data_IF_249903726313
#
_entry.id   IF_249903726313
#
_cell.length_a   1.000
_cell.length_b   1.000
_cell.length_c   1.000
_cell.angle_alpha   90.00
_cell.angle_beta   90.00
_cell.angle_gamma   90.00
#
_symmetry.space_group_name_H-M   'P 1'
#
loop_
_entity.id
_entity.type
_entity.pdbx_description
1 polymer ?
#
# COMPACT_ATOMS: atom_id res chain seq x y z
N UNK A 1 -21.01 -11.96 -1.88
CA UNK A 1 -19.46 -10.98 -2.80
C UNK A 1 -18.76 -12.02 -2.78
N UNK A 2 -18.30 -12.90 -2.91
CA UNK A 2 -16.64 -14.07 -1.97
C UNK A 2 -15.50 -13.38 -2.76
N UNK A 3 -14.74 -12.69 -1.71
CA UNK A 3 -13.36 -11.81 -1.45
C UNK A 3 -11.98 -12.48 -1.54
N UNK A 4 -11.38 -12.99 -2.32
CA UNK A 4 -10.07 -13.79 -2.27
C UNK A 4 -9.02 -12.09 -1.35
N UNK A 5 -8.80 -12.01 -0.71
CA UNK A 5 -7.14 -11.35 -0.13
C UNK A 5 -5.97 -11.71 -0.32
N UNK A 6 -4.94 -11.55 -1.10
CA UNK A 6 -3.71 -12.13 -1.20
C UNK A 6 -2.55 -11.61 -0.64
N UNK A 7 -1.80 -11.86 0.34
CA UNK A 7 -0.96 -11.28 1.33
C UNK A 7 -1.78 -10.80 2.82
N UNK A 8 -2.77 -11.57 2.96
CA UNK A 8 -3.59 -11.42 4.33
C UNK A 8 -2.94 -11.29 5.64
N UNK A 9 -1.48 -11.49 5.80
CA UNK A 9 -0.79 -11.15 6.31
C UNK A 9 0.06 -10.26 6.63
N UNK A 10 -0.31 -9.26 5.61
CA UNK A 10 0.51 -7.97 5.56
C UNK A 10 -0.22 -6.62 6.40
N UNK A 11 0.07 -5.55 5.96
CA UNK A 11 -0.42 -4.56 6.77
C UNK A 11 -2.09 -4.32 6.46
N UNK A 12 -2.16 -4.20 4.79
CA UNK A 12 -3.35 -3.58 4.56
C UNK A 12 -4.13 -4.98 4.44
N UNK A 13 -3.93 -6.55 3.81
CA UNK A 13 -4.28 -7.60 4.26
C UNK A 13 -4.97 -7.89 5.47
N UNK A 14 -4.21 -7.63 6.68
CA UNK A 14 -4.96 -7.92 7.62
C UNK A 14 -6.26 -7.30 8.15
N UNK A 15 -6.32 -5.59 7.94
CA UNK A 15 -7.03 -4.92 8.08
C UNK A 15 -8.40 -5.21 6.85
N UNK A 16 -8.06 -5.55 5.57
CA UNK A 16 -9.38 -5.84 4.79
C UNK A 16 -10.08 -7.43 5.23
N UNK A 17 -9.05 -8.20 5.75
CA UNK A 17 -9.64 -9.00 6.37
C UNK A 17 -10.53 -8.93 7.74
N UNK A 18 -10.20 -7.96 8.39
CA UNK A 18 -11.13 -7.77 9.73
C UNK A 18 -12.02 -6.71 9.36
N UNK A 19 -12.31 -6.07 7.98
CA UNK A 19 -13.54 -4.62 7.60
C UNK A 19 -14.55 -5.55 6.46
N UNK A 20 -14.14 -6.66 5.96
CA UNK A 20 -14.59 -7.37 5.03
C UNK A 20 -15.24 -8.41 5.73
N UNK A 21 -16.56 -8.62 5.42
CA UNK A 21 -17.63 -9.62 5.65
C UNK A 21 -16.82 -11.28 5.98
N UNK A 22 -16.83 -11.63 7.18
CA UNK A 22 -15.97 -12.84 7.42
C UNK A 22 -16.29 -14.40 6.37
N UNK A 23 -17.71 -14.22 6.33
CA UNK A 23 -18.54 -15.13 5.76
C UNK A 23 -18.02 -15.47 4.33
N UNK A 24 -17.51 -13.80 3.51
CA UNK A 24 -17.35 -13.91 2.50
C UNK A 24 -16.06 -13.94 1.85
N UNK A 25 -15.09 -13.81 3.00
CA UNK A 25 -13.64 -13.17 2.94
C UNK A 25 -12.95 -14.45 2.96
N UNK A 26 -12.27 -14.81 2.29
CA UNK A 26 -10.61 -16.12 2.08
C UNK A 26 -9.44 -15.42 2.52
N UNK A 27 -8.70 -15.27 3.20
CA UNK A 27 -7.16 -14.37 3.08
C UNK A 27 -6.16 -15.49 3.03
N UNK A 28 -5.39 -15.55 2.06
CA UNK A 28 -4.17 -15.93 1.73
C UNK A 28 -2.89 -15.75 1.69
N UNK A 29 -2.40 -16.05 3.21
CA UNK A 29 -0.48 -15.80 3.47
C UNK A 29 -0.22 -16.76 2.76
N UNK A 30 1.47 -16.66 2.60
CA UNK A 30 2.28 -17.26 2.35
C UNK A 30 2.74 -18.65 1.86
N UNK A 31 1.99 -19.01 3.06
CA UNK A 31 2.10 -20.56 3.35
C UNK A 31 1.17 -21.19 2.88
N UNK A 32 -0.11 -20.46 2.53
CA UNK A 32 -1.11 -20.84 1.66
C UNK A 32 -1.21 -20.87 0.35
N UNK A 33 -0.27 -19.78 -0.39
CA UNK A 33 0.07 -19.42 -1.71
C UNK A 33 1.16 -18.75 -2.09
N UNK A 34 2.07 -19.44 -2.04
CA UNK A 34 3.79 -18.66 -2.85
C UNK A 34 3.51 -17.93 -3.72
N UNK A 35 3.74 -16.49 -3.84
CA UNK A 35 3.70 -15.83 -5.28
C UNK A 35 4.91 -16.07 -5.94
N UNK A 36 5.93 -17.12 -5.68
CA UNK A 36 7.04 -17.63 -6.99
C UNK A 36 6.55 -18.67 -7.29
N UNK A 37 5.56 -19.62 -6.87
CA UNK A 37 4.96 -20.72 -7.77
C UNK A 37 4.24 -20.04 -8.13
N UNK A 38 3.76 -19.30 -9.94
CA UNK A 38 3.05 -18.93 -10.52
C UNK A 38 2.05 -19.72 -10.73
N UNK A 39 2.52 -21.00 -10.88
CA UNK A 39 1.85 -22.43 -11.02
C UNK A 39 0.59 -22.52 -10.44
N UNK A 40 0.85 -22.23 -9.13
CA UNK A 40 -0.51 -22.44 -8.29
C UNK A 40 -1.23 -21.03 -8.29
N UNK A 41 -1.19 -20.32 -8.91
CA UNK A 41 -2.27 -19.12 -8.41
C UNK A 41 -3.66 -19.58 -9.16
N UNK A 42 -3.76 -19.81 -10.43
CA UNK A 42 -5.02 -19.96 -11.28
C UNK A 42 -5.46 -21.31 -10.33
N UNK A 43 -5.42 -22.14 -10.14
CA UNK A 43 -5.66 -23.51 -9.60
C UNK A 43 -6.07 -23.02 -8.14
N UNK A 44 -5.48 -22.45 -7.22
CA UNK A 44 -5.67 -22.07 -5.78
C UNK A 44 -7.17 -20.99 -5.82
N UNK A 45 -6.95 -19.92 -6.93
CA UNK A 45 -8.27 -18.89 -7.21
C UNK A 45 -9.28 -19.28 -7.77
N UNK A 46 -8.95 -20.78 -8.84
CA UNK A 46 -10.38 -21.06 -9.53
C UNK A 46 -10.85 -22.44 -8.11
N UNK A 47 -9.94 -23.08 -6.98
CA UNK A 47 -10.68 -23.87 -6.64
C UNK A 47 -11.76 -23.16 -5.03
N UNK A 48 -11.20 -21.86 -4.85
CA UNK A 48 -12.11 -20.59 -4.12
C UNK A 48 -13.19 -19.85 -5.10
N UNK A 49 -13.35 -19.79 -6.40
CA UNK A 49 -14.54 -19.11 -6.86
C UNK A 49 -14.92 -17.80 -6.84
N UNK A 50 -13.80 -16.99 -6.59
CA UNK A 50 -13.82 -15.41 -6.20
C UNK A 50 -14.99 -14.88 -7.12
N UNK A 51 -15.27 -13.62 -6.54
CA UNK A 51 -15.93 -12.71 -7.53
C UNK A 51 -14.95 -11.24 -7.62
N UNK A 52 -14.14 -11.34 -6.50
CA UNK A 52 -12.98 -9.75 -6.49
C UNK A 52 -11.68 -10.21 -5.24
N UNK A 53 -10.85 -10.32 -6.41
CA UNK A 53 -9.42 -11.08 -5.99
C UNK A 53 -8.73 -9.41 -5.51
N UNK A 54 -8.64 -9.36 -4.31
CA UNK A 54 -7.66 -8.22 -4.02
C UNK A 54 -5.62 -8.45 -3.56
N UNK A 55 -4.85 -8.29 -4.72
CA UNK A 55 -3.63 -8.35 -4.31
C UNK A 55 -3.01 -6.79 -3.32
N UNK A 56 -2.90 -7.79 -2.17
CA UNK A 56 -2.04 -6.67 -0.76
C UNK A 56 -0.55 -7.13 -0.31
N UNK A 57 -0.48 -7.89 -1.47
CA UNK A 57 1.37 -8.96 -1.94
C UNK A 57 1.90 -7.49 -2.59
N UNK A 58 3.17 -7.83 -1.11
CA UNK A 58 4.63 -7.01 -2.39
C UNK A 58 5.92 -7.03 -2.05
N UNK A 59 6.71 -7.53 -2.32
CA UNK A 59 7.99 -7.64 -2.03
C UNK A 59 8.55 -6.26 -1.79
N UNK A 60 8.59 -5.96 -0.50
CA UNK A 60 8.43 -4.19 -0.08
C UNK A 60 9.93 -4.08 0.48
N UNK A 61 11.11 -4.59 0.70
CA UNK A 61 12.54 -4.37 0.59
C UNK A 61 13.30 -3.72 -0.24
N UNK A 62 12.72 -1.98 -0.22
CA UNK A 62 13.30 -1.47 -1.05
C UNK A 62 14.44 -1.07 -1.43
N UNK A 63 15.93 -1.14 -0.49
CA UNK A 63 16.68 -0.77 -0.56
C UNK A 63 17.37 -2.46 -1.40
N UNK A 64 16.94 -3.04 -0.55
CA UNK A 64 17.17 -4.69 -0.66
C UNK A 64 17.00 -4.75 -2.89
N UNK A 65 16.45 -4.36 -3.12
CA UNK A 65 15.95 -4.87 -4.58
C UNK A 65 16.48 -3.76 -5.29
N UNK A 66 17.42 -2.55 -5.12
CA UNK A 66 18.11 -1.85 -5.95
C UNK A 66 19.97 -2.85 -5.99
N UNK A 67 20.21 -3.81 -5.27
CA UNK A 67 21.03 -4.84 -4.90
C UNK A 67 20.30 -5.62 -6.24
N UNK A 68 19.42 -6.41 -5.71
CA UNK A 68 18.92 -7.67 -6.64
C UNK A 68 17.26 -7.53 -6.59
N UNK A 69 17.07 -6.78 -7.80
CA UNK A 69 15.85 -6.61 -7.88
C UNK A 69 14.76 -8.29 -8.34
N UNK A 70 15.23 -9.39 -8.20
CA UNK A 70 14.97 -10.61 -8.64
C UNK A 70 13.36 -11.33 -8.04
N UNK A 71 13.61 -11.11 -6.54
CA UNK A 71 12.29 -10.89 -5.74
C UNK A 71 11.00 -10.12 -6.01
N UNK A 72 11.27 -8.83 -6.13
CA UNK A 72 10.68 -7.82 -6.06
C UNK A 72 9.78 -8.02 -8.11
N UNK A 73 10.50 -8.01 -8.86
CA UNK A 73 10.18 -8.89 -10.18
C UNK A 73 9.14 -10.03 -9.78
N UNK A 74 9.19 -10.98 -9.39
CA UNK A 74 8.91 -12.48 -9.00
C UNK A 74 7.14 -11.98 -9.10
N UNK A 75 7.55 -10.86 -7.59
CA UNK A 75 5.89 -11.23 -6.76
C UNK A 75 5.76 -10.06 -6.88
N UNK A 76 6.25 -8.79 -7.29
CA UNK A 76 5.25 -7.51 -8.20
C UNK A 76 4.97 -7.03 -9.33
N UNK A 77 5.79 -8.10 -10.28
CA UNK A 77 4.96 -8.34 -11.49
C UNK A 77 4.35 -9.40 -12.09
N UNK A 78 5.56 -10.69 -11.81
CA UNK A 78 5.40 -11.69 -12.91
C UNK A 78 3.93 -12.44 -11.93
N UNK A 79 4.26 -12.77 -10.96
CA UNK A 79 2.97 -12.86 -10.34
C UNK A 79 1.30 -12.37 -10.17
N UNK A 80 1.67 -10.79 -10.18
CA UNK A 80 0.36 -10.38 -10.64
C UNK A 80 -0.48 -10.21 -11.75
N UNK A 81 0.65 -10.55 -13.45
CA UNK A 81 0.12 -11.18 -14.35
C UNK A 81 -0.43 -12.45 -14.26
N UNK A 82 -0.08 -13.22 -13.70
CA UNK A 82 -1.00 -14.64 -13.46
C UNK A 82 -1.98 -14.49 -12.57
N UNK A 83 -2.03 -13.76 -11.44
CA UNK A 83 -3.66 -13.40 -10.99
C UNK A 83 -4.40 -12.44 -11.95
N UNK A 84 -3.69 -11.56 -13.06
CA UNK A 84 -4.36 -10.85 -13.59
C UNK A 84 -5.13 -11.86 -14.68
N UNK A 85 -4.37 -12.57 -14.97
CA UNK A 85 -4.92 -13.60 -16.38
C UNK A 85 -6.10 -14.84 -15.35
N UNK A 86 -5.63 -15.18 -14.22
CA UNK A 86 -6.89 -15.92 -13.70
C UNK A 86 -7.87 -15.77 -13.48
N UNK A 87 -7.62 -14.15 -12.73
CA UNK A 87 -9.39 -13.29 -12.91
C UNK A 87 -10.09 -13.11 -13.96
N UNK A 88 -9.21 -12.69 -15.33
CA UNK A 88 -9.82 -13.01 -16.52
C UNK A 88 -10.45 -14.11 -16.76
N UNK A 89 -9.90 -15.15 -16.59
CA UNK A 89 -10.55 -16.70 -16.72
C UNK A 89 -11.72 -17.08 -16.06
N UNK A 90 -11.99 -16.57 -14.48
CA UNK A 90 -12.76 -16.52 -13.72
C UNK A 90 -13.94 -15.60 -13.74
N UNK A 91 -13.91 -14.72 -14.33
CA UNK A 91 -14.77 -13.05 -14.41
C UNK A 91 -15.15 -12.33 -13.65
N UNK A 92 -13.61 -12.80 -12.52
CA UNK A 92 -13.70 -11.84 -11.35
C UNK A 92 -12.99 -10.54 -11.02
N UNK A 93 -13.21 -9.79 -10.56
CA UNK A 93 -12.76 -8.63 -10.38
C UNK A 93 -11.45 -8.38 -9.75
N UNK A 94 -10.14 -7.84 -9.82
CA UNK A 94 -9.00 -8.03 -9.86
C UNK A 94 -8.83 -6.37 -9.43
N UNK A 95 -8.05 -6.44 -7.69
CA UNK A 95 -7.71 -5.02 -7.66
C UNK A 95 -6.38 -5.62 -6.59
N UNK A 96 -5.48 -4.59 -7.61
CA UNK A 96 -3.80 -4.58 -7.14
C UNK A 96 -3.44 -3.78 -6.08
N UNK A 97 -2.99 -3.90 -5.23
CA UNK A 97 -2.51 -2.26 -4.31
C UNK A 97 -1.13 -2.24 -4.72
N UNK A 98 -0.81 -0.88 -5.32
CA UNK A 98 0.40 -0.29 -5.89
C UNK A 98 0.93 1.10 -4.90
N UNK A 99 1.61 1.76 -4.82
CA UNK A 99 2.47 2.73 -4.01
C UNK A 99 2.05 4.36 -5.03
N UNK A 100 2.74 4.92 -3.88
CA UNK A 100 3.21 6.32 -4.47
C UNK A 100 4.44 6.52 -4.79
N UNK A 101 5.84 5.82 -4.65
CA UNK A 101 6.80 5.53 -5.12
C UNK A 101 6.75 5.89 -6.72
N UNK A 102 5.45 4.91 -7.18
CA UNK A 102 5.88 5.28 -8.88
C UNK A 102 6.09 6.72 -9.42
N UNK A 103 5.84 7.59 -8.96
CA UNK A 103 6.35 9.32 -9.32
C UNK A 103 7.58 9.57 -8.62
N UNK A 104 8.16 10.67 -9.17
CA UNK A 104 9.21 10.71 -9.07
C UNK A 104 9.69 12.00 -7.92
N UNK A 105 8.97 12.54 -7.06
CA UNK A 105 8.07 13.59 -6.48
C UNK A 105 8.78 14.99 -6.67
N UNK A 106 8.88 15.20 -8.36
CA UNK A 106 8.92 16.22 -8.55
C UNK A 106 8.33 17.39 -9.02
N UNK A 107 6.89 16.95 -8.72
CA UNK A 107 5.62 17.86 -9.56
C UNK A 107 5.27 19.02 -8.62
N UNK A 108 5.84 19.26 -7.19
CA UNK A 108 5.19 20.18 -6.12
C UNK A 108 4.13 20.41 -6.02
N UNK A 109 2.79 19.63 -6.56
CA UNK A 109 1.67 19.23 -6.13
C UNK A 109 1.38 17.98 -5.68
N UNK A 110 0.97 17.87 -5.24
CA UNK A 110 0.00 16.48 -4.81
C UNK A 110 -0.70 15.77 -6.74
N UNK A 111 0.26 14.52 -6.70
CA UNK A 111 0.00 13.66 -7.66
C UNK A 111 -1.50 13.20 -7.80
N UNK A 112 -2.33 13.26 -8.74
CA UNK A 112 -3.36 13.02 -9.63
C UNK A 112 -2.92 11.40 -10.05
N UNK A 113 -4.41 10.60 -10.16
CA UNK A 113 -4.43 9.35 -11.19
C UNK A 113 -3.94 9.63 -12.68
N UNK A 114 -4.19 11.31 -12.98
CA UNK A 114 -3.69 11.07 -14.13
C UNK A 114 -2.40 11.81 -14.88
N UNK A 115 -1.73 11.83 -13.59
CA UNK A 115 -0.27 11.91 -13.89
C UNK A 115 0.40 11.19 -14.25
N UNK A 116 1.43 10.95 -15.52
CA UNK A 116 2.24 10.14 -15.54
C UNK A 116 3.29 9.66 -14.24
N UNK A 117 3.77 8.09 -14.55
CA UNK A 117 4.40 7.39 -13.61
C UNK A 117 5.92 8.03 -13.77
N UNK A 118 6.54 8.22 -13.70
CA UNK A 118 8.40 8.17 -13.35
C UNK A 118 9.03 7.60 -12.64
N UNK A 119 9.20 6.41 -12.33
CA UNK A 119 9.71 5.60 -11.16
C UNK A 119 11.16 5.48 -10.99
N UNK A 120 11.60 5.86 -10.07
CA UNK A 120 13.07 6.27 -9.74
C UNK A 120 14.24 4.57 -9.14
N UNK A 121 13.53 4.26 -7.98
CA UNK A 121 13.84 3.02 -7.61
C UNK A 121 13.61 1.80 -8.17
N UNK A 122 14.13 0.50 -8.52
CA UNK A 122 14.04 -0.84 -8.84
C UNK A 122 12.67 -1.53 -8.28
N UNK A 123 12.59 -0.89 -6.94
CA UNK A 123 11.19 -1.63 -6.14
C UNK A 123 10.02 -0.85 -6.95
N UNK A 124 10.35 0.71 -6.98
CA UNK A 124 9.10 1.34 -7.55
C UNK A 124 8.65 0.63 -9.66
N UNK A 125 9.67 0.32 -9.69
CA UNK A 125 9.69 -0.08 -11.05
C UNK A 125 9.03 -1.22 -11.41
N UNK A 126 9.33 -2.03 -10.58
CA UNK A 126 8.35 -3.38 -10.36
C UNK A 126 7.15 -3.43 -10.25
N UNK A 127 6.93 -2.50 -9.28
CA UNK A 127 5.38 -2.47 -9.02
C UNK A 127 4.60 -1.28 -10.13
N UNK A 128 5.41 -0.54 -10.78
CA UNK A 128 4.72 0.07 -11.91
C UNK A 128 4.71 -1.11 -13.35
N UNK A 129 5.46 -1.84 -13.38
CA UNK A 129 4.86 -2.88 -14.20
C UNK A 129 4.04 -4.50 -13.40
N UNK A 130 4.12 -4.00 -12.87
CA UNK A 130 2.47 -5.08 -11.86
C UNK A 130 1.02 -4.29 -12.06
N UNK A 131 1.16 -2.77 -12.18
CA UNK A 131 -0.10 -2.23 -12.86
C UNK A 131 -0.17 -2.33 -13.78
N UNK A 132 0.53 -1.97 -15.04
CA UNK A 132 0.19 -2.19 -16.46
C UNK A 132 0.05 -3.65 -16.71
N UNK A 133 1.00 -4.63 -16.39
CA UNK A 133 0.14 -6.04 -15.91
C UNK A 133 -1.27 -5.91 -15.45
N UNK A 134 -1.35 -5.78 -14.53
CA UNK A 134 -3.27 -5.62 -13.67
C UNK A 134 -3.78 -5.20 -14.92
N UNK A 135 -3.60 -3.98 -15.24
CA UNK A 135 -4.67 -2.88 -15.98
C UNK A 135 -5.02 -3.64 -17.45
N UNK A 136 -3.51 -4.35 -18.39
CA UNK A 136 -3.59 -5.00 -19.41
C UNK A 136 -4.07 -6.16 -19.78
N UNK A 137 -4.12 -7.13 -18.59
CA UNK A 137 -4.26 -8.62 -18.68
C UNK A 137 -6.10 -8.79 -17.90
N UNK A 138 -6.06 -8.00 -17.17
CA UNK A 138 -7.50 -7.92 -16.33
C UNK A 138 -8.69 -6.72 -16.87
N UNK A 139 -9.63 -7.30 -17.47
CA UNK A 139 -10.55 -6.41 -18.18
C UNK A 139 -11.54 -5.69 -16.92
N UNK A 140 -11.63 -6.05 -16.09
CA UNK A 140 -11.95 -5.76 -14.72
C UNK A 140 -11.44 -5.93 -13.72
N UNK A 141 -10.70 -4.64 -13.72
CA UNK A 141 -9.71 -4.54 -12.78
C UNK A 141 -9.32 -2.72 -11.77
N UNK A 142 -8.97 -2.61 -10.65
CA UNK A 142 -8.66 -1.43 -10.02
C UNK A 142 -6.82 -1.75 -9.65
N UNK A 143 -6.61 -0.37 -9.98
CA UNK A 143 -5.10 -0.68 -9.41
C UNK A 143 -5.31 0.61 -7.95
N UNK A 144 -5.12 0.14 -6.89
CA UNK A 144 -5.09 1.19 -5.81
C UNK A 144 -3.51 1.54 -5.57
N UNK A 145 -3.00 3.20 -5.43
CA UNK A 145 -2.19 3.31 -5.23
C UNK A 145 -2.39 4.01 -3.82
N UNK A 146 -1.63 3.87 -2.91
CA UNK A 146 -1.36 4.06 -1.21
C UNK A 146 0.38 4.77 -0.72
N UNK A 147 -0.28 5.74 0.20
CA UNK A 147 1.15 6.26 0.26
C UNK A 147 1.58 6.13 1.88
N UNK A 148 2.67 6.03 2.31
CA UNK A 148 3.50 5.61 3.45
C UNK A 148 2.79 4.70 4.22
N UNK A 149 2.08 3.60 3.83
CA UNK A 149 0.83 2.87 4.11
C UNK A 149 1.75 2.49 6.01
N UNK A 150 0.43 2.50 7.18
CA UNK A 150 0.93 1.59 8.64
C UNK A 150 -0.10 1.25 9.00
N UNK A 151 -0.39 0.05 9.63
CA UNK A 151 -0.98 -0.41 10.52
C UNK A 151 -0.68 -1.70 11.65
N UNK A 152 -1.04 -1.72 13.32
CA UNK A 152 -0.44 -2.16 14.12
C UNK A 152 0.24 -3.95 13.32
N UNK A 153 1.40 -4.25 14.34
CA UNK A 153 2.44 -5.12 13.42
C UNK A 153 3.24 -4.61 12.74
N UNK A 154 2.81 -3.67 11.60
CA UNK A 154 3.73 -3.63 10.60
C UNK A 154 3.84 -4.26 9.48
N UNK A 155 4.81 -4.63 8.90
CA UNK A 155 4.98 -5.61 7.79
C UNK A 155 5.92 -6.94 8.48
N UNK A 156 5.51 -8.04 7.55
CA UNK A 156 6.70 -9.03 7.99
C UNK A 156 8.13 -8.81 7.99
N UNK A 157 8.96 -9.27 8.84
CA UNK A 157 10.29 -8.89 8.65
C UNK A 157 10.84 -7.70 8.52
N UNK A 158 9.79 -6.45 9.30
CA UNK A 158 10.36 -5.06 9.16
C UNK A 158 10.46 -5.02 11.09
N UNK A 159 10.06 -5.81 11.88
CA UNK A 159 10.17 -5.28 13.35
C UNK A 159 8.58 -4.11 13.66
N UNK A 160 7.90 -4.32 12.91
CA UNK A 160 6.48 -3.55 13.30
C UNK A 160 6.83 -2.28 11.97
N UNK A 161 5.46 -1.06 12.10
CA UNK A 161 5.57 -0.54 11.57
C UNK A 161 6.49 0.80 12.01
N UNK A 162 6.19 1.86 10.90
CA UNK A 162 7.35 2.95 11.34
C UNK A 162 6.92 3.72 12.45
N UNK A 163 5.66 3.86 12.94
CA UNK A 163 5.37 4.51 14.51
C UNK A 163 5.64 3.54 15.82
N UNK A 164 5.39 2.33 15.55
CA UNK A 164 6.13 1.12 16.65
C UNK A 164 7.87 1.29 17.02
N UNK A 165 8.26 1.39 15.61
CA UNK A 165 9.64 1.23 15.29
C UNK A 165 10.25 2.70 16.12
N UNK A 166 9.86 3.93 16.22
CA UNK A 166 10.10 5.22 16.20
C UNK A 166 9.74 5.17 17.97
N UNK A 167 8.10 4.71 18.26
CA UNK A 167 7.86 4.58 19.95
C UNK A 167 8.70 3.53 20.57
N UNK A 168 8.91 2.44 20.33
CA UNK A 168 10.14 1.80 20.74
C UNK A 168 11.72 2.26 21.23
N UNK A 169 12.02 2.91 20.04
CA UNK A 169 13.39 3.41 20.11
C UNK A 169 13.52 5.05 21.48
N UNK A 170 12.23 5.26 21.13
CA UNK A 170 12.05 6.76 21.76
C UNK A 170 12.34 6.08 23.19
N UNK A 171 11.39 5.05 23.88
CA UNK A 171 11.06 4.29 25.38
C UNK A 171 12.39 3.79 25.75
N UNK A 172 13.44 3.69 25.11
CA UNK A 172 14.55 2.81 25.25
C UNK A 172 15.76 3.52 25.29
N UNK A 173 15.14 4.89 25.24
CA UNK A 173 16.10 6.12 25.03
C UNK A 173 17.03 6.04 23.68
N UNK A 174 17.13 5.25 22.80
CA UNK A 174 17.79 5.55 21.55
C UNK A 174 17.67 6.76 21.02
N UNK A 175 18.71 7.40 20.61
CA UNK A 175 18.51 8.90 19.05
C UNK A 175 17.76 8.34 18.17
N UNK A 176 16.77 9.03 18.01
CA UNK A 176 15.93 8.95 16.89
C UNK A 176 16.70 10.15 15.58
N UNK A 177 16.83 9.57 14.62
CA UNK A 177 17.16 10.46 13.33
C UNK A 177 16.19 10.18 12.21
N UNK A 178 15.38 11.23 11.51
CA UNK A 178 14.26 11.21 10.84
C UNK A 178 14.09 12.06 9.51
N UNK A 179 14.46 11.32 8.84
CA UNK A 179 14.15 12.39 6.89
C UNK A 179 12.86 13.72 7.15
N UNK A 180 13.43 15.04 7.13
CA UNK A 180 12.38 16.07 6.40
C UNK A 180 12.10 16.73 5.57
N UNK A 181 12.78 15.94 4.70
CA UNK A 181 13.24 16.05 3.42
C UNK A 181 11.77 15.23 2.19
N UNK A 182 11.22 14.52 3.01
CA UNK A 182 10.35 13.08 2.24
C UNK A 182 9.30 13.52 2.60
N UNK A 183 8.33 14.17 1.81
CA UNK A 183 7.13 14.30 2.39
C UNK A 183 6.14 13.86 1.79
N UNK A 184 4.94 13.15 2.37
CA UNK A 184 4.20 12.11 1.83
C UNK A 184 2.52 12.68 2.67
N UNK A 185 1.80 11.28 2.25
CA UNK A 185 0.46 11.26 3.10
C UNK A 185 0.95 10.11 3.94
N UNK A 186 0.70 10.12 5.26
CA UNK A 186 0.90 8.69 5.76
C UNK A 186 -0.45 8.18 5.90
N UNK A 187 -0.89 7.27 5.67
CA UNK A 187 -2.44 6.40 5.44
C UNK A 187 -1.98 5.34 6.22
N UNK A 188 -3.16 5.28 7.06
CA UNK A 188 -3.79 4.00 8.28
C UNK A 188 -4.10 2.82 7.28
N UNK A 189 -3.82 2.08 7.43
CA UNK A 189 -4.09 0.27 6.59
C UNK A 189 -6.03 0.27 6.83
N UNK A 190 -6.33 0.34 7.86
CA UNK A 190 -7.47 1.05 8.04
C UNK A 190 -8.54 1.55 7.13
N UNK A 191 -7.96 2.91 7.49
CA UNK A 191 -9.62 3.63 6.42
C UNK A 191 -8.70 3.37 4.92
N UNK A 192 -7.69 2.76 4.50
CA UNK A 192 -7.75 2.05 3.23
C UNK A 192 -8.63 1.00 3.30
N UNK A 193 -8.58 0.05 4.25
CA UNK A 193 -9.37 -1.46 3.93
C UNK A 193 -11.37 -0.93 4.02
N UNK A 194 -11.53 0.64 4.98
CA UNK A 194 -12.97 0.77 4.66
C UNK A 194 -13.58 1.05 3.78
N UNK A 195 -12.56 2.22 3.09
CA UNK A 195 -13.05 2.74 1.91
C UNK A 195 -12.80 1.62 0.28
N UNK A 196 -12.15 0.54 0.19
CA UNK A 196 -11.94 -0.55 -0.14
C UNK A 196 -13.54 -1.23 -0.05
N UNK A 197 -13.88 -1.54 1.39
CA UNK A 197 -15.07 -2.55 1.48
C UNK A 197 -15.94 -1.72 0.67
N UNK A 198 -16.03 0.06 0.68
CA UNK A 198 -17.37 0.22 -0.09
C UNK A 198 -16.96 0.27 -1.36
N UNK A 199 -15.95 0.50 -2.27
CA UNK A 199 -15.58 0.88 -3.46
C UNK A 199 -15.66 -0.80 -4.12
N UNK A 200 -15.57 -2.16 -3.57
CA UNK A 200 -15.59 -3.18 -3.67
C UNK A 200 -16.59 -3.69 -4.70
N UNK A 201 -18.16 -3.24 -3.79
CA UNK A 201 -19.29 -3.87 -4.91
C UNK A 201 -19.66 -3.07 -5.61
N UNK A 202 -19.40 -1.60 -5.40
CA UNK A 202 -19.52 -0.52 -6.79
C UNK A 202 -19.03 -1.08 -7.93
N UNK A 203 -17.63 -1.27 -7.99
CA UNK A 203 -16.34 -1.89 -9.15
C UNK A 203 -16.99 -3.18 -9.36
N UNK A 204 -17.36 -4.33 -8.58
CA UNK A 204 -18.33 -5.23 -8.98
C UNK A 204 -18.80 -5.02 -9.58
N UNK A 205 -20.32 -4.73 -9.43
CA UNK A 205 -21.28 -4.13 -9.95
C UNK A 205 -21.45 -3.28 -11.49
N UNK A 206 -20.18 -2.74 -11.84
CA UNK A 206 -19.57 -1.47 -12.71
C UNK A 206 -20.56 -0.14 -12.32
N UNK A 207 -21.25 -0.12 -10.85
CA UNK A 207 -21.11 1.26 -10.65
C UNK A 207 -19.77 1.99 -10.45
N UNK A 208 -18.67 1.71 -10.71
CA UNK A 208 -17.24 2.36 -11.08
C UNK A 208 -16.41 1.99 -11.82
N UNK A 209 -16.21 2.90 -12.39
CA UNK A 209 -15.25 1.98 -13.95
C UNK A 209 -13.98 1.59 -12.98
N UNK A 210 -13.23 0.49 -14.06
CA UNK A 210 -12.11 -0.14 -13.89
C UNK A 210 -10.99 1.36 -14.03
N UNK A 211 -10.14 1.13 -13.57
CA UNK A 211 -8.97 2.27 -13.47
C UNK A 211 -7.76 2.20 -12.31
N UNK A 212 -7.13 3.19 -12.25
CA UNK A 212 -5.99 3.89 -11.13
C UNK A 212 -7.15 4.25 -10.33
N UNK A 213 -7.07 4.27 -9.04
CA UNK A 213 -7.19 4.81 -7.81
C UNK A 213 -6.20 5.39 -6.96
N UNK A 214 -6.04 6.61 -6.13
CA UNK A 214 -5.74 7.13 -5.19
C UNK A 214 -6.44 6.75 -3.92
N UNK A 215 -6.11 6.58 -2.99
CA UNK A 215 -6.34 5.99 -1.55
C UNK A 215 -5.87 6.34 -0.55
N UNK A 216 -5.54 7.66 -0.34
CA UNK A 216 -4.72 8.03 0.91
C UNK A 216 -5.75 8.95 2.28
N UNK A 217 -5.13 8.76 2.98
CA UNK A 217 -5.42 10.10 4.09
C UNK A 217 -4.92 11.16 3.49
N UNK A 218 -6.05 12.61 3.71
CA UNK A 218 -5.76 13.44 3.31
C UNK A 218 -4.66 14.06 4.31
N UNK A 219 -4.07 15.43 3.69
CA UNK A 219 -3.20 16.13 4.12
C UNK A 219 -1.74 15.88 4.30
N UNK A 220 -0.62 15.80 4.43
CA UNK A 220 0.92 16.11 3.78
C UNK A 220 1.56 16.04 4.79
N UNK A 221 2.79 15.75 5.30
CA UNK A 221 3.68 16.04 6.27
C UNK A 221 4.92 14.97 5.79
N UNK A 222 6.33 15.75 6.52
CA UNK A 222 7.55 14.61 6.18
C UNK A 222 7.51 13.56 7.44
N UNK A 223 8.24 12.78 7.01
CA UNK A 223 8.55 11.31 8.14
C UNK A 223 9.19 12.38 9.08
N UNK A 224 9.66 13.34 9.49
CA UNK A 224 10.06 13.87 10.86
C UNK A 224 8.80 14.55 11.25
N UNK A 225 8.15 15.32 10.88
CA UNK A 225 6.63 15.67 11.42
C UNK A 225 6.11 14.73 11.56
N UNK A 226 5.78 13.42 10.87
CA UNK A 226 4.80 11.98 11.23
C UNK A 226 5.99 11.42 12.77
N UNK A 227 7.15 11.66 12.92
CA UNK A 227 7.02 11.17 13.98
C UNK A 227 7.25 12.03 14.68
N UNK A 228 7.40 13.02 15.45
CA UNK A 228 7.27 14.08 16.16
C UNK A 228 5.57 13.91 16.75
N UNK A 229 4.60 14.11 15.44
CA UNK A 229 3.56 14.18 16.22
C UNK A 229 2.70 12.78 16.80
N UNK A 230 3.15 11.56 16.38
CA UNK A 230 2.99 10.34 16.91
C UNK A 230 3.57 9.87 18.47
N UNK A 231 5.07 10.93 18.20
CA UNK A 231 5.63 10.76 20.43
C UNK A 231 4.54 11.54 20.74
N UNK A 232 4.03 12.96 20.37
CA UNK A 232 3.11 13.74 20.96
C UNK A 232 2.04 13.41 21.49
N UNK A 233 1.58 12.42 20.38
CA UNK A 233 0.27 12.02 20.95
C UNK A 233 0.23 10.87 21.69
N UNK A 234 1.86 9.73 21.90
CA UNK A 234 1.67 8.92 22.30
C UNK A 234 2.29 9.17 23.81
N UNK A 235 2.18 10.50 24.33
CA UNK A 235 2.86 10.86 25.28
C UNK A 235 4.36 10.66 25.84
N UNK A 236 5.05 10.56 24.70
CA UNK A 236 6.48 9.78 24.82
C UNK A 236 7.58 11.10 24.16
N UNK A 237 8.30 11.23 25.78
CA UNK A 237 9.31 12.30 25.39
C UNK A 237 10.33 12.40 24.89
N UNK A 238 10.74 12.59 23.58
CA UNK A 238 12.29 12.07 22.76
C UNK A 238 12.34 13.48 22.23
N UNK A 239 13.74 13.53 21.58
CA UNK A 239 14.21 14.23 20.93
C UNK A 239 14.32 13.49 19.96
N UNK A 240 14.28 14.40 18.42
CA UNK A 240 13.92 13.94 17.09
C UNK A 240 14.86 14.90 16.36
N UNK A 241 15.78 14.20 16.03
CA UNK A 241 16.91 14.72 15.35
C UNK A 241 16.54 15.00 13.41
N UNK A 242 16.17 15.54 13.26
CA UNK A 242 15.84 16.22 11.67
C UNK A 242 17.11 15.49 10.83
N UNK A 243 16.78 14.96 9.85
CA UNK A 243 17.89 14.80 8.63
C UNK A 243 17.67 14.83 7.22
N UNK A 244 18.34 15.23 5.92
CA UNK A 244 17.83 15.09 5.01
C UNK A 244 17.92 13.48 4.71
N UNK A 245 17.92 13.26 3.11
CA UNK A 245 17.89 11.73 2.72
C UNK A 245 19.19 11.23 2.55
N UNK A 246 19.54 12.32 2.21
CA UNK A 246 21.55 12.35 1.77
C UNK A 246 22.03 11.95 3.15
N UNK A 247 21.54 12.39 3.79
CA UNK A 247 22.31 12.11 5.43
C UNK A 247 22.34 10.61 5.95
N UNK A 248 21.05 10.43 5.32
CA UNK A 248 20.17 8.93 6.15
C UNK A 248 21.33 7.89 5.31
N UNK A 249 21.82 8.14 4.15
CA UNK A 249 22.63 7.30 3.05
C UNK A 249 21.94 5.74 2.63
N UNK A 250 20.00 6.39 2.45
CA UNK A 250 19.86 5.42 2.20
C UNK A 250 20.31 4.79 0.66
N UNK A 251 19.87 3.45 0.54
CA UNK A 251 20.62 2.93 -0.79
C UNK A 251 19.76 3.18 -2.41
N UNK A 252 18.42 2.85 -2.12
CA UNK A 252 17.63 3.37 -3.26
C UNK A 252 17.02 4.64 -3.03
N UNK A 253 16.73 5.88 -4.46
CA UNK A 253 16.35 6.53 -4.40
C UNK A 253 14.98 6.90 -3.98
N UNK A 254 14.28 7.90 -3.01
CA UNK A 254 12.50 8.07 -2.49
C UNK A 254 12.74 8.88 -2.77
N UNK A 255 11.36 9.27 -3.45
CA UNK A 255 10.61 10.74 -4.08
C UNK A 255 10.55 12.08 -2.94
N UNK A 256 11.36 12.71 -3.50
CA UNK A 256 11.29 14.01 -2.23
C UNK A 256 9.59 14.45 -1.45
N UNK A 257 8.35 14.41 -3.20
CA UNK A 257 7.44 14.33 -2.89
C UNK A 257 6.55 13.69 -3.15
N UNK A 258 5.52 12.53 -2.42
CA UNK A 258 4.48 11.50 -3.34
C UNK A 258 3.32 11.60 -2.49
N UNK A 259 2.83 12.75 -2.69
CA UNK A 259 1.40 13.47 -1.92
C UNK A 259 0.42 12.85 -2.84
N UNK A 260 -0.06 12.05 -2.74
CA UNK A 260 -1.71 11.25 -3.78
C UNK A 260 -2.59 11.78 -3.37
N UNK A 261 -3.43 13.16 -4.27
CA UNK A 261 -4.26 13.06 -4.84
C UNK A 261 -5.81 12.46 -4.87
N UNK A 262 -6.69 12.32 -3.58
CA UNK A 262 -7.74 11.03 -4.11
C UNK A 262 -8.77 11.46 -5.53
N UNK A 263 -8.76 12.19 -6.42
CA UNK A 263 -9.41 13.03 -7.45
C UNK A 263 -10.60 11.84 -8.00
N UNK A 264 -10.19 10.60 -8.25
CA UNK A 264 -11.27 9.73 -8.55
C UNK A 264 -12.04 9.65 -7.69
N UNK A 265 -11.33 9.05 -6.48
CA UNK A 265 -12.48 8.50 -5.59
C UNK A 265 -13.59 9.75 -5.35
N UNK A 266 -13.04 11.30 -5.01
CA UNK A 266 -14.09 12.23 -4.84
C UNK A 266 -14.94 12.22 -6.15
N UNK A 267 -14.22 12.01 -7.41
CA UNK A 267 -15.37 12.20 -8.57
C UNK A 267 -16.39 10.95 -8.27
N UNK A 268 -16.05 9.67 -7.55
CA UNK A 268 -17.21 8.41 -7.27
C UNK A 268 -18.43 9.48 -6.14
N UNK A 269 -18.08 10.14 -5.57
CA UNK A 269 -18.81 10.58 -4.29
C UNK A 269 -18.02 10.23 -2.79
N UNK A 270 -17.29 9.57 -3.13
CA UNK A 270 -16.85 8.58 -1.97
C UNK A 270 -16.32 9.78 -0.96
N UNK A 271 -16.75 9.40 0.48
CA UNK A 271 -16.15 10.25 1.66
C UNK A 271 -14.97 10.42 1.95
N UNK A 272 -14.27 11.69 1.86
CA UNK A 272 -12.74 11.33 1.97
C UNK A 272 -12.70 10.97 3.06
N UNK A 273 -10.91 10.69 3.19
CA UNK A 273 -10.33 10.06 4.05
C UNK A 273 -9.72 11.28 5.11
N UNK A 274 -9.89 10.46 6.44
CA UNK A 274 -9.84 11.56 7.41
C UNK A 274 -8.32 12.32 7.12
N UNK A 275 -7.44 13.32 7.64
CA UNK A 275 -6.55 14.17 7.89
C UNK A 275 -5.60 12.99 8.65
N UNK A 276 -4.55 12.82 7.78
CA UNK A 276 -3.37 11.95 8.33
C UNK A 276 -3.20 12.13 10.03
N UNK A 277 -3.24 13.21 10.51
CA UNK A 277 -3.27 13.46 12.26
C UNK A 277 -4.40 12.57 12.91
N UNK A 278 -5.14 12.67 12.29
CA UNK A 278 -6.41 12.08 13.05
C UNK A 278 -6.74 11.00 12.64
N UNK A 279 -6.44 10.11 11.81
CA UNK A 279 -6.18 9.03 11.44
C UNK A 279 -5.03 8.77 12.44
N UNK A 280 -3.26 9.17 12.47
CA UNK A 280 -2.43 8.47 13.87
C UNK A 280 -3.48 9.02 15.13
N UNK A 281 -4.31 9.71 15.18
CA UNK A 281 -4.50 9.69 17.00
C UNK A 281 -5.48 8.20 16.83
N UNK A 282 -6.49 8.11 16.03
CA UNK A 282 -7.42 6.57 16.10
C UNK A 282 -6.30 5.51 15.92
N UNK A 283 -5.48 5.42 15.37
CA UNK A 283 -4.31 4.77 15.14
C UNK A 283 -3.90 4.25 16.62
N UNK A 284 -3.55 5.48 17.47
CA UNK A 284 -3.07 5.18 18.95
C UNK A 284 -3.64 4.62 19.84
N UNK A 285 -5.38 5.22 19.36
CA UNK A 285 -6.54 4.37 20.23
C UNK A 285 -6.81 3.17 20.21
N UNK A 286 -6.16 2.50 19.54
CA UNK A 286 -7.03 1.49 18.87
C UNK A 286 -6.15 0.26 19.50
#
# INVERSE_FOLDING_TARGET
MRVVVVGAAGQLGRELVRVLPPAETVGLVRDDLDLHDTGAIAPTLAALAPDVVVNASAENRVDAAEDDATDAVAVNAVAVAAMARACRGLGALFVHVSTDYVFDGRAGRPYTEDDAPNPESAYARTKLAGELLARSLAPRHAVVRVAGLYAHGGSRGKGGSFIDRILAQAREGRPLRVVNDQITAPTWARDVAETLARLLPRLRAGQAPSGLYHVTNSGACSWYEFARTALELAGVRAEVGAVSTGELGARAPRPAYSVLANARLAALGEPALRPWRAALEAYLAA
#
